data_IF_698688999276
#
_entry.id   IF_698688999276
#
_cell.length_a   1.000
_cell.length_b   1.000
_cell.length_c   1.000
_cell.angle_alpha   90.00
_cell.angle_beta   90.00
_cell.angle_gamma   90.00
#
_symmetry.space_group_name_H-M   'P 1'
#
loop_
_entity.id
_entity.type
_entity.pdbx_description
1 polymer ?
#
# COMPACT_ATOMS: atom_id res chain seq x y z
N UNK A 1 32.23 -37.79 59.37
CA UNK A 1 32.85 -37.30 58.57
C UNK A 1 31.85 -36.95 56.96
N UNK A 2 32.28 -35.70 56.98
CA UNK A 2 30.92 -34.56 56.20
C UNK A 2 31.13 -34.90 54.85
N UNK A 3 30.14 -35.23 53.94
CA UNK A 3 30.07 -35.22 52.41
C UNK A 3 30.50 -34.08 51.75
N UNK A 4 31.49 -33.90 50.71
CA UNK A 4 31.09 -32.42 50.39
C UNK A 4 30.31 -32.40 49.18
N UNK A 5 29.32 -30.90 49.63
CA UNK A 5 28.08 -30.68 48.48
C UNK A 5 28.92 -30.51 47.11
N UNK A 6 27.87 -31.49 46.38
CA UNK A 6 28.28 -31.76 45.09
C UNK A 6 28.70 -30.33 43.76
N UNK A 7 29.31 -30.17 43.19
CA UNK A 7 29.65 -28.75 42.42
C UNK A 7 28.04 -28.31 41.88
N UNK A 8 27.31 -29.57 41.25
CA UNK A 8 26.15 -28.64 40.85
C UNK A 8 25.21 -27.97 41.60
N UNK A 9 25.00 -28.43 42.95
CA UNK A 9 24.02 -27.31 43.99
C UNK A 9 24.84 -26.05 43.54
N UNK A 10 25.78 -25.58 44.13
CA UNK A 10 26.31 -24.46 44.60
C UNK A 10 26.22 -23.48 43.08
N UNK A 11 26.11 -24.31 41.49
CA UNK A 11 25.94 -23.49 40.37
C UNK A 11 24.73 -23.56 40.13
N UNK A 12 23.51 -24.11 40.62
CA UNK A 12 22.09 -24.05 40.95
C UNK A 12 21.75 -22.64 41.63
N UNK A 13 22.72 -22.21 42.84
CA UNK A 13 22.31 -21.54 44.17
C UNK A 13 23.03 -20.11 43.29
N UNK A 14 23.88 -20.07 42.12
CA UNK A 14 24.22 -18.97 41.92
C UNK A 14 23.57 -18.68 40.75
N UNK A 15 22.88 -19.50 40.22
CA UNK A 15 22.26 -18.55 38.92
C UNK A 15 20.68 -17.83 39.79
N UNK A 16 20.35 -18.78 40.88
CA UNK A 16 19.55 -18.09 41.78
C UNK A 16 19.50 -16.77 41.96
N UNK A 17 20.70 -16.32 42.86
CA UNK A 17 21.36 -15.48 43.27
C UNK A 17 21.34 -14.44 42.18
N UNK A 18 22.05 -14.61 41.32
CA UNK A 18 21.98 -13.59 39.93
C UNK A 18 20.80 -13.24 39.83
N UNK A 19 20.06 -14.64 39.45
CA UNK A 19 18.29 -14.12 39.16
C UNK A 19 17.22 -13.26 39.90
N UNK A 20 17.76 -13.47 41.31
CA UNK A 20 17.27 -12.72 42.60
C UNK A 20 17.79 -10.90 42.26
N UNK A 21 19.56 -10.54 41.97
CA UNK A 21 19.71 -9.87 42.25
C UNK A 21 19.17 -8.89 40.57
N UNK A 22 18.98 -9.76 39.62
CA UNK A 22 18.43 -8.65 38.29
C UNK A 22 17.02 -8.39 38.86
N UNK A 23 16.13 -9.30 39.19
CA UNK A 23 14.35 -9.13 39.70
C UNK A 23 14.77 -7.72 40.56
N UNK A 24 15.40 -8.03 41.97
CA UNK A 24 15.85 -6.77 42.62
C UNK A 24 16.16 -5.42 42.47
N UNK A 25 17.03 -5.30 41.13
CA UNK A 25 17.18 -4.23 40.31
C UNK A 25 16.22 -3.64 39.56
N UNK A 26 15.30 -4.49 38.31
CA UNK A 26 14.54 -4.00 37.73
C UNK A 26 13.23 -3.45 38.78
N UNK A 27 12.84 -3.79 40.13
CA UNK A 27 11.61 -3.64 41.08
C UNK A 27 12.52 -2.37 41.52
N UNK A 28 13.12 -1.96 41.95
CA UNK A 28 13.90 -0.34 42.48
C UNK A 28 13.42 0.11 41.12
N UNK A 29 14.02 0.13 40.18
CA UNK A 29 13.76 1.14 38.78
C UNK A 29 12.41 1.04 38.70
N UNK A 30 11.58 0.41 38.90
CA UNK A 30 10.04 0.27 38.72
C UNK A 30 9.88 1.20 39.79
N UNK A 31 10.02 1.10 40.87
CA UNK A 31 9.68 1.92 41.87
C UNK A 31 10.09 3.75 41.59
N UNK A 32 11.42 3.71 41.19
CA UNK A 32 11.77 4.95 41.10
C UNK A 32 10.97 5.61 39.76
N UNK A 33 10.56 5.02 38.90
CA UNK A 33 9.54 5.13 38.08
C UNK A 33 8.08 5.58 38.75
N UNK A 34 7.80 4.94 39.51
CA UNK A 34 6.37 5.17 40.14
C UNK A 34 6.62 6.68 40.55
N UNK A 35 7.10 7.03 41.63
CA UNK A 35 8.08 7.91 42.65
C UNK A 35 7.86 9.29 41.98
N UNK A 36 9.10 9.20 40.54
CA UNK A 36 9.06 10.25 39.69
C UNK A 36 8.71 10.55 38.69
N UNK A 37 7.15 10.73 38.31
CA UNK A 37 6.64 10.42 36.79
C UNK A 37 7.09 11.34 36.01
N UNK A 38 7.59 12.52 35.97
CA UNK A 38 7.98 13.66 35.39
C UNK A 38 9.47 13.03 34.49
N UNK A 39 10.25 11.43 34.85
CA UNK A 39 11.44 10.75 34.67
C UNK A 39 10.87 9.87 33.42
N UNK A 40 9.85 9.15 33.72
CA UNK A 40 8.65 8.32 32.84
C UNK A 40 8.89 8.96 31.05
N UNK A 41 8.76 10.14 31.14
CA UNK A 41 8.76 11.08 29.53
C UNK A 41 9.76 10.84 29.36
N UNK A 42 10.60 10.82 29.91
CA UNK A 42 12.34 11.28 29.46
C UNK A 42 12.92 10.18 28.52
N UNK A 43 12.57 8.65 28.79
CA UNK A 43 13.23 7.36 28.66
C UNK A 43 12.28 6.40 27.65
N UNK A 44 11.49 6.87 26.59
CA UNK A 44 11.16 6.55 25.08
C UNK A 44 12.12 6.39 24.29
N UNK A 45 12.62 5.71 23.88
CA UNK A 45 13.97 5.57 23.19
C UNK A 45 13.08 6.62 21.75
N UNK A 46 13.89 7.70 22.08
CA UNK A 46 13.32 8.43 21.01
C UNK A 46 13.72 7.85 19.50
N UNK A 47 12.39 7.93 19.31
CA UNK A 47 11.69 6.80 18.02
C UNK A 47 13.05 7.54 16.78
N UNK A 48 13.86 7.47 16.34
CA UNK A 48 14.50 8.13 15.60
C UNK A 48 13.29 8.56 14.35
N UNK A 49 13.31 9.64 13.61
CA UNK A 49 12.64 10.22 13.25
C UNK A 49 12.27 9.15 11.65
N UNK A 50 10.95 8.75 12.04
CA UNK A 50 11.25 7.35 10.52
C UNK A 50 11.97 7.56 9.34
N UNK A 51 12.85 7.43 8.88
CA UNK A 51 13.55 7.64 7.56
C UNK A 51 12.11 7.58 6.56
N UNK A 52 11.59 8.58 6.03
CA UNK A 52 11.11 8.58 5.24
C UNK A 52 11.33 7.60 4.11
N UNK A 53 10.50 6.34 3.99
CA UNK A 53 11.14 5.51 3.36
C UNK A 53 10.56 5.28 1.86
N UNK A 54 10.85 6.53 0.52
CA UNK A 54 10.54 7.08 -0.48
C UNK A 54 10.64 5.77 -1.29
N UNK A 55 11.41 4.56 -1.69
CA UNK A 55 11.33 3.42 -2.07
C UNK A 55 9.93 2.62 -1.66
N UNK A 56 9.61 2.75 -0.18
CA UNK A 56 8.33 1.72 -0.05
C UNK A 56 7.61 2.53 -0.35
N UNK A 57 7.12 3.86 0.23
CA UNK A 57 6.48 4.88 -0.43
C UNK A 57 5.81 4.81 -2.04
N UNK A 58 7.23 4.90 -2.87
CA UNK A 58 6.56 4.81 -4.61
C UNK A 58 6.14 3.60 -4.65
N UNK A 59 6.87 2.28 -4.22
CA UNK A 59 5.97 0.81 -4.58
C UNK A 59 4.66 0.77 -3.98
N UNK A 60 4.17 1.05 -2.93
CA UNK A 60 2.69 1.41 -2.24
C UNK A 60 2.24 1.41 -3.47
N UNK A 61 2.73 3.42 -3.54
CA UNK A 61 2.10 3.51 -4.85
C UNK A 61 1.58 2.92 -6.07
N UNK A 62 2.51 2.80 -6.53
CA UNK A 62 2.83 1.95 -8.11
C UNK A 62 1.79 0.61 -7.86
N UNK A 63 2.28 0.00 -6.95
CA UNK A 63 1.11 -1.57 -6.85
C UNK A 63 -0.27 -1.06 -6.36
N UNK A 64 -0.60 -0.05 -5.87
CA UNK A 64 -1.91 0.64 -5.86
C UNK A 64 -2.61 0.78 -7.19
N UNK A 65 -1.82 1.35 -8.19
CA UNK A 65 -2.30 1.70 -9.16
C UNK A 65 -2.38 0.23 -10.11
N UNK A 66 -1.33 -0.56 -9.89
CA UNK A 66 -1.46 -1.51 -10.59
C UNK A 66 -2.96 -2.63 -10.08
N UNK A 67 -2.97 -2.78 -8.97
CA UNK A 67 -4.19 -2.77 -8.26
C UNK A 67 -5.65 -2.12 -9.24
N UNK A 68 -5.70 -1.43 -9.30
CA UNK A 68 -6.76 -0.37 -10.21
C UNK A 68 -6.77 -0.67 -11.65
N UNK A 69 -5.47 -2.00 -12.33
CA UNK A 69 -5.69 -2.12 -13.71
C UNK A 69 -5.01 -0.84 -14.64
N UNK A 70 -4.09 -0.19 -13.73
CA UNK A 70 -3.74 1.07 -14.47
C UNK A 70 -2.01 0.42 -14.27
N UNK A 71 -1.73 0.91 -15.55
CA UNK A 71 0.18 0.88 -15.96
C UNK A 71 1.00 1.67 -14.61
N UNK A 72 1.60 0.89 -13.97
CA UNK A 72 2.89 1.00 -13.18
C UNK A 72 3.17 2.65 -13.75
N UNK A 73 3.56 3.39 -14.73
CA UNK A 73 3.89 4.71 -14.69
C UNK A 73 2.48 5.50 -14.59
N UNK A 74 1.21 5.07 -14.11
CA UNK A 74 -0.12 6.04 -14.29
C UNK A 74 0.23 7.22 -13.34
N UNK A 75 -0.34 8.57 -13.93
CA UNK A 75 -0.52 9.68 -13.63
C UNK A 75 -1.48 9.61 -12.44
N UNK A 76 -1.72 10.44 -11.58
CA UNK A 76 -2.80 10.62 -10.09
C UNK A 76 -4.42 10.74 -11.22
N UNK A 77 -4.10 11.31 -12.08
CA UNK A 77 -5.51 12.08 -12.76
C UNK A 77 -6.25 11.20 -13.29
N UNK A 78 -5.19 9.82 -14.03
CA UNK A 78 -5.71 8.17 -14.69
C UNK A 78 -5.96 7.60 -13.37
N UNK A 79 -5.69 7.34 -12.45
CA UNK A 79 -5.77 7.17 -11.25
C UNK A 79 -7.69 7.43 -10.88
N UNK A 80 -7.46 8.82 -10.77
CA UNK A 80 -9.12 9.90 -10.44
C UNK A 80 -9.97 9.67 -11.04
N UNK A 81 -9.86 9.06 -12.70
CA UNK A 81 -11.04 9.07 -13.20
C UNK A 81 -11.78 7.53 -13.36
N UNK A 82 -11.06 6.49 -12.38
CA UNK A 82 -11.62 5.09 -12.11
C UNK A 82 -12.90 5.56 -11.09
N UNK A 83 -14.21 5.07 -12.40
CA UNK A 83 -15.42 5.44 -11.42
C UNK A 83 -15.47 4.14 -10.56
N UNK A 84 -16.19 4.61 -9.17
CA UNK A 84 -16.28 2.95 -8.40
C UNK A 84 -17.78 2.16 -9.37
N UNK A 85 -17.52 1.14 -8.66
CA UNK A 85 -19.01 0.40 -9.52
C UNK A 85 -20.08 -0.30 -8.22
N UNK A 86 -19.60 0.33 -6.73
CA UNK A 86 -20.43 0.02 -5.60
C UNK A 86 -19.74 1.16 -4.54
N UNK A 87 -21.17 1.71 -3.57
CA UNK A 87 -20.72 2.71 -2.62
C UNK A 87 -19.45 1.59 -1.95
N UNK A 88 -18.59 2.26 -1.43
CA UNK A 88 -17.30 1.93 -0.11
C UNK A 88 -16.24 1.16 -1.12
N UNK A 89 -16.58 0.84 -2.58
CA UNK A 89 -15.70 0.68 -3.93
C UNK A 89 -15.52 -0.81 -3.55
N UNK A 90 -14.66 -1.74 -4.45
CA UNK A 90 -14.59 -2.84 -4.03
C UNK A 90 -13.75 -3.45 -5.11
N UNK A 91 -13.41 -4.78 -5.12
CA UNK A 91 -13.06 -5.45 -6.25
C UNK A 91 -13.31 -6.21 -7.31
N UNK A 92 -13.65 -6.20 -8.78
CA UNK A 92 -14.40 -6.68 -9.85
C UNK A 92 -13.26 -7.28 -10.51
N UNK A 93 -14.13 -8.49 -10.74
CA UNK A 93 -13.51 -9.57 -11.73
C UNK A 93 -13.81 -9.05 -13.21
N UNK A 94 -12.34 -8.76 -13.92
CA UNK A 94 -12.35 -8.54 -15.76
C UNK A 94 -12.75 -9.65 -15.83
N UNK A 95 -13.62 -9.77 -17.06
CA UNK A 95 -14.25 -10.80 -17.72
C UNK A 95 -12.91 -11.34 -18.99
N UNK A 96 -12.34 -10.28 -19.19
CA UNK A 96 -11.43 -10.57 -20.32
C UNK A 96 -10.14 -11.57 -19.67
N UNK A 97 -9.68 -10.97 -18.42
CA UNK A 97 -8.26 -11.06 -18.38
C UNK A 97 -8.73 -12.28 -17.16
N UNK A 98 -10.08 -12.88 -16.59
CA UNK A 98 -10.24 -13.10 -15.19
C UNK A 98 -9.53 -12.29 -14.35
N UNK A 99 -9.17 -11.53 -14.30
CA UNK A 99 -8.20 -10.82 -13.40
C UNK A 99 -9.00 -10.29 -12.26
N UNK A 100 -8.74 -9.33 -11.02
CA UNK A 100 -9.43 -8.75 -9.86
C UNK A 100 -8.84 -7.50 -10.21
N UNK A 101 -9.82 -6.27 -10.62
CA UNK A 101 -9.54 -4.52 -10.48
C UNK A 101 -9.98 -4.26 -9.37
N UNK A 102 -9.59 -3.26 -8.69
CA UNK A 102 -10.06 -2.36 -7.36
C UNK A 102 -10.68 -1.33 -8.15
N UNK A 103 -11.93 -0.83 -7.60
CA UNK A 103 -12.75 0.25 -8.16
C UNK A 103 -12.72 0.63 -6.75
N UNK A 104 -11.83 1.82 -5.87
CA UNK A 104 -12.50 2.44 -4.75
C UNK A 104 -13.40 3.38 -5.22
N UNK A 105 -14.46 3.96 -4.00
CA UNK A 105 -15.02 4.98 -4.22
C UNK A 105 -14.46 6.12 -3.19
N UNK A 106 -14.15 7.18 -4.55
CA UNK A 106 -13.44 8.62 -3.94
C UNK A 106 -14.07 9.48 -3.24
N UNK A 107 -15.46 8.89 -2.76
CA UNK A 107 -16.15 10.02 -2.45
C UNK A 107 -16.83 9.69 -0.84
N UNK A 108 -16.54 8.49 -0.58
CA UNK A 108 -16.81 7.98 0.62
C UNK A 108 -15.10 8.18 0.98
N UNK A 109 -15.36 7.83 2.83
CA UNK A 109 -13.88 8.16 3.45
C UNK A 109 -13.15 6.74 3.35
N UNK A 110 -11.95 6.83 3.66
CA UNK A 110 -11.13 5.63 3.62
C UNK A 110 -11.72 4.14 4.51
N UNK A 111 -12.21 4.41 5.80
CA UNK A 111 -12.57 3.59 6.23
C UNK A 111 -13.68 3.11 5.78
N UNK A 112 -14.99 3.68 5.20
CA UNK A 112 -15.99 3.50 3.98
C UNK A 112 -15.80 2.20 2.97
N UNK A 113 -14.22 2.60 2.51
CA UNK A 113 -13.81 1.79 1.57
C UNK A 113 -12.90 0.55 2.23
N UNK A 114 -13.16 -0.10 3.66
CA UNK A 114 -12.66 -1.29 4.16
C UNK A 114 -12.61 -2.62 3.41
N UNK A 115 -13.87 -2.84 2.82
CA UNK A 115 -13.74 -3.96 2.24
C UNK A 115 -13.10 -4.67 1.49
N UNK A 116 -11.80 -3.82 0.71
CA UNK A 116 -11.36 -4.23 0.24
C UNK A 116 -9.04 -4.24 0.49
N UNK A 117 -9.69 -3.59 1.76
CA UNK A 117 -8.20 -3.27 2.48
C UNK A 117 -7.39 -4.71 2.85
N UNK A 118 -8.12 -5.52 3.58
CA UNK A 118 -7.43 -7.29 3.66
C UNK A 118 -6.94 -7.40 2.28
N UNK A 119 -7.73 -7.80 1.23
CA UNK A 119 -7.19 -8.08 -0.07
C UNK A 119 -6.36 -7.42 -0.12
N UNK A 120 -6.33 -6.10 -0.67
CA UNK A 120 -5.07 -4.78 -0.74
C UNK A 120 -3.77 -5.11 0.00
N UNK A 121 -3.58 -5.65 0.95
CA UNK A 121 -2.51 -5.91 1.59
C UNK A 121 -1.92 -7.11 1.06
N UNK A 122 -2.64 -7.99 1.37
CA UNK A 122 -2.08 -9.51 0.43
C UNK A 122 -1.52 -9.20 -0.86
N UNK A 123 -2.36 -8.41 -1.82
CA UNK A 123 -1.62 -7.98 -3.15
C UNK A 123 -0.85 -7.70 -3.48
N UNK A 124 -0.69 -6.52 -1.87
CA UNK A 124 0.50 -5.55 -2.05
C UNK A 124 2.07 -6.35 -1.33
N UNK A 125 2.06 -7.70 -0.15
CA UNK A 125 2.70 -8.24 -0.14
C UNK A 125 3.48 -9.43 -0.91
N UNK A 126 2.60 -9.88 -1.65
CA UNK A 126 2.97 -10.83 -3.34
C UNK A 126 3.06 -9.39 -4.04
N UNK A 127 3.15 -8.20 -4.62
CA UNK A 127 3.25 -7.70 -5.69
C UNK A 127 4.54 -6.75 -5.64
N UNK A 128 4.85 -6.27 -4.51
CA UNK A 128 6.00 -5.31 -4.39
C UNK A 128 7.26 -5.93 -4.49
N UNK A 129 7.72 -7.15 -3.53
CA UNK A 129 8.93 -7.52 -4.15
C UNK A 129 9.31 -8.30 -5.56
N UNK A 130 7.90 -8.63 -6.34
CA UNK A 130 8.37 -9.00 -7.91
C UNK A 130 8.48 -7.71 -8.12
N UNK A 131 8.15 -7.02 -8.24
CA UNK A 131 7.83 -5.44 -9.39
C UNK A 131 9.31 -4.39 -8.53
N UNK A 132 9.62 -4.92 -7.42
CA UNK A 132 10.76 -3.79 -6.77
C UNK A 132 11.64 -4.82 -6.25
N UNK A 133 13.01 -5.36 -6.89
CA UNK A 133 13.74 -6.13 -6.01
C UNK A 133 14.28 -5.33 -4.65
N UNK A 134 14.16 -4.21 -4.60
CA UNK A 134 15.00 -3.99 -3.82
C UNK A 134 14.21 -3.90 -2.53
N UNK A 135 12.98 -4.14 -2.43
CA UNK A 135 12.21 -4.11 -1.44
C UNK A 135 12.05 -6.05 -1.51
N UNK A 136 13.23 -6.77 -0.92
CA UNK A 136 12.45 -8.39 -0.89
C UNK A 136 11.29 -8.52 0.29
N UNK A 137 10.92 -10.04 0.13
CA UNK A 137 9.84 -10.57 0.44
C UNK A 137 9.68 -10.23 2.16
N UNK A 138 11.27 -10.49 2.48
CA UNK A 138 11.98 -10.46 3.96
C UNK A 138 10.74 -9.39 4.60
N UNK A 139 11.37 -8.06 3.92
CA UNK A 139 11.71 -6.96 4.19
C UNK A 139 10.40 -6.84 4.17
N UNK A 140 9.01 -7.08 3.35
CA UNK A 140 7.49 -6.35 3.54
C UNK A 140 7.18 -7.42 4.48
N UNK A 141 7.85 -8.56 5.00
CA UNK A 141 7.42 -9.11 5.74
C UNK A 141 7.65 -8.70 7.12
N UNK A 142 8.57 -7.62 7.32
CA UNK A 142 9.00 -7.28 8.82
C UNK A 142 8.01 -6.01 8.96
N UNK A 143 6.79 -5.51 7.72
CA UNK A 143 6.19 -4.26 7.76
C UNK A 143 4.89 -4.76 8.39
N UNK A 144 4.21 -4.39 9.59
CA UNK A 144 2.89 -4.69 9.79
C UNK A 144 1.62 -4.39 8.95
N UNK A 145 0.91 -4.72 8.99
CA UNK A 145 -0.49 -4.65 8.58
C UNK A 145 -0.70 -3.21 8.28
N UNK A 146 -0.87 -2.72 9.72
CA UNK A 146 -1.56 -1.12 9.95
C UNK A 146 0.04 -0.11 9.15
N UNK A 147 1.20 -0.42 8.79
CA UNK A 147 1.55 0.39 8.28
C UNK A 147 1.70 0.59 6.78
N UNK A 148 1.43 -0.60 6.34
CA UNK A 148 0.82 -0.93 4.99
C UNK A 148 -0.32 -0.34 4.66
N UNK A 149 -1.48 -0.07 5.23
CA UNK A 149 -2.50 0.66 5.00
C UNK A 149 -2.29 2.06 5.25
N UNK A 150 -1.86 2.24 6.70
CA UNK A 150 -1.15 3.97 6.39
C UNK A 150 -0.41 4.17 5.16
N UNK A 151 0.32 3.75 4.54
CA UNK A 151 0.96 4.34 3.23
C UNK A 151 -0.32 4.02 2.04
N UNK A 152 -1.22 3.30 1.71
CA UNK A 152 -2.59 3.04 1.01
C UNK A 152 -3.36 4.51 1.09
N UNK A 153 -3.94 4.11 2.72
CA UNK A 153 -4.49 5.48 3.07
C UNK A 153 -4.02 7.03 2.48
N UNK A 154 -3.21 7.18 2.60
CA UNK A 154 -2.26 8.24 2.09
C UNK A 154 -2.30 8.48 0.51
N UNK A 155 -2.24 7.25 -0.28
CA UNK A 155 -2.52 7.17 -1.70
C UNK A 155 -3.72 7.68 -1.89
N UNK A 156 -4.83 6.79 -1.59
CA UNK A 156 -6.02 6.69 -1.06
C UNK A 156 -6.60 8.31 -1.24
N UNK A 157 -5.83 9.45 -0.49
CA UNK A 157 -6.43 10.36 0.27
C UNK A 157 -5.97 11.44 -1.39
N UNK A 158 -4.66 11.03 -1.48
CA UNK A 158 -4.30 12.01 -2.84
C UNK A 158 -5.12 12.03 -4.14
N UNK A 159 -5.49 10.70 -4.63
CA UNK A 159 -6.15 10.24 -5.45
C UNK A 159 -7.67 10.95 -5.06
N UNK A 160 -8.42 10.58 -4.13
CA UNK A 160 -9.38 11.38 -3.65
C UNK A 160 -9.54 12.78 -4.05
N UNK A 161 -8.61 13.29 -3.29
CA UNK A 161 -8.65 15.07 -3.40
C UNK A 161 -8.36 15.71 -5.00
N UNK A 162 -7.80 14.96 -5.87
CA UNK A 162 -7.36 14.94 -7.50
C UNK A 162 -8.91 14.57 -7.87
N UNK A 163 -9.95 13.79 -7.22
CA UNK A 163 -11.02 13.14 -8.17
C UNK A 163 -12.01 14.18 -7.65
N UNK A 164 -12.01 14.69 -7.02
CA UNK A 164 -12.84 16.11 -6.54
C UNK A 164 -12.33 17.47 -7.18
N UNK A 165 -11.72 17.72 -7.89
CA UNK A 165 -11.41 18.52 -9.15
C UNK A 165 -11.75 18.27 -10.27
N UNK A 166 -11.99 17.32 -10.24
CA UNK A 166 -12.83 16.98 -11.88
C UNK A 166 -14.16 17.01 -12.12
N UNK A 167 -14.25 17.36 -13.05
CA UNK A 167 -15.96 18.22 -13.10
C UNK A 167 -16.61 17.27 -13.17
N UNK A 168 -17.59 17.33 -12.46
CA UNK A 168 -18.69 16.24 -12.31
C UNK A 168 -19.67 16.17 -13.61
N UNK A 169 -19.31 15.14 -14.84
CA UNK A 169 -19.96 15.26 -15.89
C UNK A 169 -21.29 14.75 -15.36
N UNK A 170 -22.18 15.47 -15.36
CA UNK A 170 -24.00 15.58 -15.32
C UNK A 170 -23.66 15.33 -16.43
N UNK A 171 -23.81 13.89 -17.10
CA UNK A 171 -25.05 13.45 -18.13
C UNK A 171 -25.79 12.58 -17.77
N UNK A 172 -26.69 13.13 -17.78
CA UNK A 172 -28.07 12.98 -18.23
C UNK A 172 -29.44 13.99 -17.90
N UNK A 173 -28.88 14.98 -18.81
CA UNK A 173 -30.18 15.22 -19.26
C UNK A 173 -30.95 13.89 -20.06
N UNK A 174 -32.21 13.50 -19.73
CA UNK A 174 -33.55 12.82 -20.06
C UNK A 174 -34.07 13.70 -21.26
N UNK A 175 -34.10 14.00 -22.34
CA UNK A 175 -34.45 14.22 -23.27
C UNK A 175 -35.80 13.75 -24.36
N UNK A 176 -36.44 13.30 -23.99
CA UNK A 176 -37.67 12.39 -24.62
C UNK A 176 -37.64 13.23 -26.19
N UNK A 177 -38.12 12.21 -27.06
CA UNK A 177 -38.90 12.42 -28.29
C UNK A 177 -38.18 13.49 -29.10
N UNK A 178 -37.89 12.63 -30.74
CA UNK A 178 -38.19 13.13 -31.54
C UNK A 178 -37.83 11.98 -32.56
N UNK A 179 -39.19 11.66 -33.43
CA UNK A 179 -38.92 10.27 -34.54
C UNK A 179 -38.67 11.14 -35.36
N UNK A 180 -37.50 10.62 -36.54
CA UNK A 180 -37.20 11.15 -37.39
C UNK A 180 -36.88 9.87 -38.57
N UNK A 181 -37.68 8.85 -39.28
CA UNK A 181 -36.76 8.33 -40.19
C UNK A 181 -36.19 8.96 -41.34
N UNK A 182 -35.30 8.47 -41.88
CA UNK A 182 -34.20 9.01 -43.05
C UNK A 182 -33.71 7.57 -43.28
N UNK A 183 -34.40 6.77 -44.52
CA UNK A 183 -33.59 5.81 -45.49
C UNK A 183 -32.70 6.62 -46.73
N UNK A 184 -31.68 6.41 -46.74
CA UNK A 184 -30.97 6.14 -47.92
C UNK A 184 -29.25 5.28 -47.95
N UNK A 185 -28.79 4.40 -48.11
CA UNK A 185 -28.64 3.96 -49.64
C UNK A 185 -27.21 4.21 -50.30
N UNK A 186 -26.49 3.43 -50.79
CA UNK A 186 -25.56 2.99 -50.61
C UNK A 186 -24.13 3.60 -51.36
N UNK A 187 -23.00 3.32 -51.03
CA UNK A 187 -22.00 3.88 -51.17
C UNK A 187 -20.36 2.98 -50.80
N UNK A 188 -20.61 1.91 -51.87
CA UNK A 188 -19.06 1.33 -52.11
C UNK A 188 -18.26 1.76 -52.70
N UNK A 189 -16.87 2.09 -51.91
CA UNK A 189 -15.78 2.30 -52.89
C UNK A 189 -14.66 2.19 -51.51
N UNK A 190 -13.58 1.65 -52.28
CA UNK A 190 -12.14 0.89 -51.64
C UNK A 190 -11.41 1.90 -51.54
N UNK A 191 -10.12 2.09 -50.11
CA UNK A 191 -9.06 2.09 -51.32
C UNK A 191 -8.40 1.85 -49.71
N UNK A 192 -7.21 1.05 -50.53
CA UNK A 192 -5.60 0.76 -49.96
C UNK A 192 -5.21 1.83 -48.99
N UNK A 193 -4.71 1.94 -47.80
CA UNK A 193 -3.39 2.50 -47.79
C UNK A 193 -2.59 2.06 -46.95
N UNK A 194 -1.31 0.77 -46.37
CA UNK A 194 -0.72 0.16 -46.10
C UNK A 194 0.24 1.89 -45.26
N UNK A 195 0.78 1.70 -44.10
CA UNK A 195 1.99 2.32 -43.92
C UNK A 195 2.83 2.51 -42.52
N UNK A 196 3.39 1.09 -42.25
CA UNK A 196 4.18 0.86 -41.58
C UNK A 196 4.76 2.59 -40.63
N UNK A 197 5.25 2.41 -39.17
CA UNK A 197 6.37 3.50 -38.36
C UNK A 197 6.45 2.91 -37.74
N UNK A 198 7.47 1.71 -37.28
CA UNK A 198 8.36 1.17 -36.20
C UNK A 198 9.74 2.04 -35.61
N UNK A 199 9.90 2.38 -34.79
CA UNK A 199 11.01 2.81 -34.28
C UNK A 199 11.61 4.13 -34.26
N UNK A 200 11.96 4.46 -32.82
CA UNK A 200 12.92 4.97 -32.89
C UNK A 200 13.84 5.30 -31.25
N UNK A 201 15.26 3.81 -31.46
CA UNK A 201 15.78 3.32 -30.37
C UNK A 201 16.97 4.61 -30.33
N UNK A 202 16.88 5.90 -29.69
CA UNK A 202 17.92 6.71 -29.38
C UNK A 202 19.20 5.86 -28.31
N UNK A 203 20.22 5.74 -29.30
CA UNK A 203 21.42 4.79 -28.61
C UNK A 203 21.84 6.26 -28.38
N UNK A 204 22.54 6.67 -26.65
CA UNK A 204 23.29 6.80 -25.88
C UNK A 204 24.71 6.53 -26.53
N UNK A 205 25.49 7.46 -27.10
CA UNK A 205 27.42 7.17 -27.21
C UNK A 205 27.75 7.48 -25.98
N UNK A 206 28.70 6.58 -25.54
CA UNK A 206 29.73 6.70 -24.26
C UNK A 206 30.75 7.21 -24.89
N UNK A 207 31.26 8.74 -24.61
CA UNK A 207 32.82 8.42 -24.84
C UNK A 207 33.28 9.10 -23.73
N UNK A 208 34.73 8.17 -23.74
CA UNK A 208 35.49 8.16 -22.91
C UNK A 208 35.54 9.06 -21.87
#
# INVERSE_FOLDING_TARGET
MSKPLTSLTVKRLQTVEEAVEKQSTAIEHLMNMIQNPELAQKSEPESKPKKRDNAFNNAVRKTFYIAMGLPKASKLKDAANVKPKKVGGCYIVDHETGGRTLRPDWTASFTENSVWHVPMIKFMRQKIPSDNPMITAAIMQAKADDDILERVEVVFKNISTEARKLPVSTGSTDGSDDDSERQNDAGENQDENQNNRRKGRKVRKCDE
#
